data_IF_899021786928
#
_entry.id   IF_899021786928
#
_cell.length_a   1.000
_cell.length_b   1.000
_cell.length_c   1.000
_cell.angle_alpha   90.00
_cell.angle_beta   90.00
_cell.angle_gamma   90.00
#
_symmetry.space_group_name_H-M   'P 1'
#
loop_
_entity.id
_entity.type
_entity.pdbx_description
1 polymer ?
#
# COMPACT_ATOMS: atom_id res chain seq x y z
N UNK A 1 23.81 -13.00 4.60
CA UNK A 1 22.53 -11.97 5.02
C UNK A 1 21.77 -12.64 6.05
N UNK A 2 21.72 -12.18 7.28
CA UNK A 2 20.75 -12.72 8.08
C UNK A 2 19.33 -11.78 8.14
N UNK A 3 18.29 -13.10 8.33
CA UNK A 3 17.05 -12.27 7.79
C UNK A 3 16.18 -11.28 8.95
N UNK A 4 16.31 -12.39 9.79
CA UNK A 4 15.85 -12.05 11.41
C UNK A 4 16.71 -10.75 11.68
N UNK A 5 18.38 -10.10 11.52
CA UNK A 5 19.16 -9.07 11.63
C UNK A 5 18.47 -7.98 10.92
N UNK A 6 17.66 -7.94 9.97
CA UNK A 6 17.28 -7.14 9.03
C UNK A 6 15.83 -6.83 9.06
N UNK A 7 14.88 -7.83 9.68
CA UNK A 7 13.64 -7.64 10.60
C UNK A 7 13.91 -6.88 11.88
N UNK A 8 14.93 -7.05 12.96
CA UNK A 8 15.17 -6.57 14.27
C UNK A 8 15.38 -4.90 13.86
N UNK A 9 16.74 -4.80 12.81
CA UNK A 9 16.57 -3.33 12.71
C UNK A 9 15.81 -2.88 12.06
N UNK A 10 15.17 -3.01 11.01
CA UNK A 10 13.39 -2.36 10.72
C UNK A 10 12.90 -2.18 12.03
N UNK A 11 12.49 -3.41 12.46
CA UNK A 11 11.42 -2.56 13.86
C UNK A 11 11.82 -1.86 14.52
N UNK A 12 13.23 -1.78 15.16
CA UNK A 12 13.91 -1.25 15.72
C UNK A 12 13.86 0.60 15.37
N UNK A 13 14.06 0.43 14.12
CA UNK A 13 14.17 2.13 13.50
C UNK A 13 12.62 2.35 13.29
N UNK A 14 11.76 1.38 13.17
CA UNK A 14 10.39 2.12 13.14
C UNK A 14 9.92 2.56 14.68
N UNK A 15 9.94 1.85 15.65
CA UNK A 15 9.99 2.07 16.62
C UNK A 15 10.75 3.46 17.50
N UNK A 16 11.86 3.71 16.71
CA UNK A 16 12.51 5.10 16.73
C UNK A 16 11.79 6.48 16.45
N UNK A 17 10.96 6.09 15.37
CA UNK A 17 10.49 7.23 14.18
C UNK A 17 8.37 6.75 14.19
N UNK A 18 8.50 6.19 15.45
CA UNK A 18 7.21 5.79 16.00
C UNK A 18 5.97 6.50 15.44
N UNK A 19 6.10 8.10 15.99
CA UNK A 19 5.12 9.14 15.37
C UNK A 19 5.03 9.03 13.40
N UNK A 20 6.43 9.17 13.28
CA UNK A 20 6.35 9.46 11.59
C UNK A 20 5.92 8.70 10.91
N UNK A 21 6.23 7.44 11.27
CA UNK A 21 5.85 5.99 10.87
C UNK A 21 4.25 5.96 10.89
N UNK A 22 3.68 6.46 12.00
CA UNK A 22 1.87 6.08 12.29
C UNK A 22 1.18 7.19 11.61
N UNK A 23 2.06 8.26 11.40
CA UNK A 23 1.56 9.70 10.27
C UNK A 23 1.56 8.88 9.19
N UNK A 24 2.61 9.21 8.88
CA UNK A 24 2.97 8.29 7.48
C UNK A 24 1.94 7.00 6.31
N UNK A 25 1.93 6.22 7.60
CA UNK A 25 0.76 5.16 7.15
C UNK A 25 -0.71 5.30 7.36
N UNK A 26 -1.32 6.58 7.85
CA UNK A 26 -2.65 6.91 8.22
C UNK A 26 -2.56 7.52 6.99
N UNK A 27 -2.22 8.55 6.06
CA UNK A 27 -2.42 9.10 5.31
C UNK A 27 -2.06 8.15 3.99
N UNK A 28 -0.99 6.95 3.97
CA UNK A 28 -1.23 6.16 3.25
C UNK A 28 -2.73 5.49 2.95
N UNK A 29 -3.38 4.97 4.28
CA UNK A 29 -4.73 4.19 4.57
C UNK A 29 -5.82 5.09 3.59
N UNK A 30 -5.52 6.65 4.03
CA UNK A 30 -6.62 7.36 3.61
C UNK A 30 -6.23 7.41 1.77
N UNK A 31 -5.33 7.42 1.59
CA UNK A 31 -4.51 7.61 0.46
C UNK A 31 -4.93 5.86 -0.84
N UNK A 32 -5.04 4.88 0.05
CA UNK A 32 -5.43 3.53 -0.67
C UNK A 32 -7.11 3.66 -0.68
N UNK A 33 -7.90 4.20 0.08
CA UNK A 33 -9.24 4.74 0.09
C UNK A 33 -9.89 5.19 -1.53
N UNK A 34 -8.96 6.48 -1.29
CA UNK A 34 -9.10 7.36 -2.80
C UNK A 34 -9.08 6.61 -4.09
N UNK A 35 -8.20 5.83 -4.18
CA UNK A 35 -7.56 4.97 -5.19
C UNK A 35 -6.70 5.73 -5.91
N UNK A 36 -7.30 6.68 -6.14
CA UNK A 36 -5.97 8.04 -7.10
C UNK A 36 -4.70 8.38 -6.82
N UNK A 37 -4.96 9.06 -5.20
CA UNK A 37 -3.05 8.89 -4.56
C UNK A 37 -2.74 7.42 -3.98
N UNK A 38 -3.34 6.36 -3.75
CA UNK A 38 -2.98 5.03 -3.58
C UNK A 38 -1.73 4.35 -4.19
N UNK A 39 -1.03 4.79 -5.18
CA UNK A 39 0.21 4.30 -6.09
C UNK A 39 1.13 5.49 -5.55
N UNK A 40 1.26 6.66 -5.97
CA UNK A 40 2.06 7.08 -5.41
C UNK A 40 1.84 7.08 -3.80
N UNK A 41 1.28 7.28 -3.04
CA UNK A 41 1.35 7.34 -1.58
C UNK A 41 2.06 6.03 -1.16
N UNK A 42 2.12 5.11 -1.62
CA UNK A 42 2.95 3.34 -1.53
C UNK A 42 4.37 4.03 -1.96
N UNK A 43 4.51 4.92 -3.33
CA UNK A 43 5.79 5.65 -3.33
C UNK A 43 6.76 6.21 -2.10
N UNK A 44 5.74 6.70 -1.89
CA UNK A 44 5.98 8.14 -0.94
C UNK A 44 6.25 6.96 0.44
N UNK A 45 5.86 6.31 1.13
CA UNK A 45 5.91 5.98 2.29
C UNK A 45 7.02 4.81 2.04
N UNK A 46 7.46 4.18 0.58
CA UNK A 46 9.01 3.97 0.87
C UNK A 46 10.45 4.52 0.56
N UNK A 47 10.12 6.10 -0.15
CA UNK A 47 10.51 7.08 -0.13
C UNK A 47 11.34 7.70 1.12
N UNK A 48 10.12 7.42 2.49
CA UNK A 48 10.17 7.99 3.65
C UNK A 48 10.74 7.05 4.44
N UNK A 49 10.71 5.77 4.00
CA UNK A 49 11.27 4.32 4.90
C UNK A 49 12.84 4.78 4.15
N UNK A 50 13.35 5.41 2.98
CA UNK A 50 14.95 5.23 2.51
C UNK A 50 15.78 6.87 3.47
N UNK A 51 14.35 7.84 3.45
CA UNK A 51 15.59 8.75 4.19
C UNK A 51 15.42 8.25 5.83
N UNK A 52 14.81 7.38 6.18
CA UNK A 52 14.99 6.79 7.17
C UNK A 52 15.84 6.19 7.31
N UNK A 53 16.27 5.28 6.97
CA UNK A 53 17.27 4.64 6.46
C UNK A 53 18.70 5.12 6.21
N UNK A 54 18.99 6.44 5.41
CA UNK A 54 19.80 7.44 5.57
C UNK A 54 19.81 8.18 6.72
N UNK A 55 19.42 8.11 8.05
CA UNK A 55 19.50 9.01 9.11
C UNK A 55 19.28 10.33 8.24
N UNK A 56 18.43 11.02 7.26
CA UNK A 56 17.71 11.98 7.66
C UNK A 56 16.14 12.02 7.83
N UNK A 57 16.17 13.18 8.67
CA UNK A 57 14.96 13.90 9.50
C UNK A 57 14.13 13.83 7.91
N UNK A 58 12.60 13.93 8.09
CA UNK A 58 11.73 14.26 7.02
C UNK A 58 10.59 14.82 7.87
N UNK A 59 9.85 15.81 7.11
CA UNK A 59 8.92 16.55 7.77
C UNK A 59 7.46 16.12 6.43
N UNK A 60 6.37 16.47 6.79
CA UNK A 60 5.35 16.94 5.89
C UNK A 60 5.57 17.78 4.50
N UNK A 61 6.11 18.52 4.16
CA UNK A 61 7.04 18.96 3.01
C UNK A 61 7.61 18.06 2.41
N UNK A 62 8.74 17.19 2.73
CA UNK A 62 9.50 15.91 1.68
C UNK A 62 8.60 14.75 1.36
N UNK A 63 7.57 14.85 2.43
CA UNK A 63 6.65 13.58 2.03
C UNK A 63 5.75 14.18 0.73
N UNK A 64 4.93 15.22 0.77
CA UNK A 64 4.53 16.08 -0.56
C UNK A 64 5.32 16.14 -1.63
N UNK A 65 6.82 16.39 -1.56
CA UNK A 65 7.32 16.53 -3.00
C UNK A 65 7.66 15.05 -3.10
N UNK A 66 8.01 14.01 -2.76
CA UNK A 66 8.19 12.98 -3.04
C UNK A 66 6.97 12.73 -3.57
N UNK A 67 5.73 12.75 -2.75
CA UNK A 67 4.68 12.08 -3.50
C UNK A 67 4.26 12.50 -5.19
N UNK A 68 4.57 13.76 -5.32
CA UNK A 68 4.17 14.82 -6.50
C UNK A 68 5.67 13.54 -7.31
N UNK A 69 6.89 14.04 -7.02
CA UNK A 69 7.73 13.28 -7.67
C UNK A 69 7.53 12.30 -8.50
N UNK A 70 6.75 10.92 -7.63
CA UNK A 70 6.67 10.14 -7.86
C UNK A 70 5.15 9.56 -8.41
N UNK A 71 3.78 10.58 -8.41
CA UNK A 71 3.32 10.38 -8.83
C UNK A 71 2.64 9.75 -10.69
N UNK A 72 3.66 9.87 -11.16
CA UNK A 72 3.58 8.97 -12.74
C UNK A 72 4.02 8.04 -12.28
N UNK A 73 5.48 7.86 -12.06
CA UNK A 73 5.99 6.67 -11.63
C UNK A 73 5.38 5.20 -11.00
N UNK A 74 4.80 5.80 -9.87
CA UNK A 74 3.79 5.26 -8.91
C UNK A 74 2.85 4.23 -9.94
N UNK A 75 2.05 5.56 -11.08
CA UNK A 75 1.07 4.65 -11.62
C UNK A 75 1.42 3.84 -12.84
N UNK A 76 2.91 3.64 -13.43
CA UNK A 76 3.74 3.29 -14.25
C UNK A 76 3.83 1.87 -14.03
N UNK A 77 4.33 1.78 -12.54
CA UNK A 77 4.05 0.54 -11.80
C UNK A 77 2.58 -0.24 -11.58
N UNK A 78 1.93 0.42 -11.29
CA UNK A 78 0.50 0.31 -10.85
C UNK A 78 -0.64 -0.52 -11.70
N UNK A 79 -0.02 0.38 -12.79
CA UNK A 79 -0.45 0.06 -14.07
C UNK A 79 -0.90 -1.72 -14.08
N UNK A 80 0.07 -2.11 -14.58
CA UNK A 80 0.78 -3.30 -14.53
C UNK A 80 0.37 -4.23 -13.42
N UNK A 81 0.54 -4.04 -12.20
CA UNK A 81 -0.04 -4.49 -10.87
C UNK A 81 -1.60 -5.03 -11.11
N UNK A 82 -2.37 -3.67 -11.15
CA UNK A 82 -3.64 -3.64 -11.66
C UNK A 82 -4.06 -5.25 -12.03
N UNK A 83 -3.52 -4.63 -13.25
CA UNK A 83 -3.80 -5.38 -14.81
C UNK A 83 -3.23 -7.00 -14.21
N UNK A 84 -2.25 -7.60 -13.85
CA UNK A 84 -1.48 -8.82 -13.77
C UNK A 84 -2.56 -9.22 -12.30
N UNK A 85 -2.59 -8.53 -11.15
CA UNK A 85 -3.07 -9.10 -9.73
C UNK A 85 -4.77 -9.00 -10.37
N UNK A 86 -5.25 -8.46 -11.58
CA UNK A 86 -6.68 -8.79 -11.54
C UNK A 86 -7.16 -9.91 -12.47
N UNK A 87 -6.11 -9.95 -13.48
CA UNK A 87 -6.33 -10.84 -13.82
C UNK A 87 -5.90 -12.31 -13.48
N UNK A 88 -5.04 -12.45 -13.02
CA UNK A 88 -4.90 -13.68 -11.74
C UNK A 88 -6.43 -14.46 -11.42
N UNK A 89 -6.51 -12.95 -10.23
CA UNK A 89 -7.47 -13.28 -9.33
C UNK A 89 -8.89 -13.68 -10.18
N UNK A 90 -9.35 -13.32 -11.17
CA UNK A 90 -10.21 -13.01 -12.05
C UNK A 90 -10.37 -14.78 -12.84
N UNK A 91 -9.03 -15.20 -12.98
CA UNK A 91 -8.68 -16.61 -13.65
C UNK A 91 -9.17 -17.46 -12.67
N UNK A 92 -8.67 -17.30 -11.21
CA UNK A 92 -8.43 -18.37 -10.34
C UNK A 92 -9.90 -18.17 -9.34
N UNK A 93 -10.73 -17.21 -9.95
CA UNK A 93 -11.91 -17.02 -8.93
C UNK A 93 -13.04 -17.73 -9.90
N UNK A 94 -13.12 -17.39 -11.24
CA UNK A 94 -14.27 -18.44 -12.03
C UNK A 94 -13.88 -19.30 -12.39
N UNK A 95 -12.22 -20.26 -12.60
CA UNK A 95 -11.89 -21.46 -12.88
C UNK A 95 -11.88 -22.26 -11.60
N UNK A 96 -11.95 -21.63 -10.33
CA UNK A 96 -11.77 -22.80 -9.33
C UNK A 96 -12.26 -23.94 -9.29
N UNK A 97 -13.57 -23.71 -9.29
CA UNK A 97 -14.64 -24.82 -9.34
C UNK A 97 -14.63 -25.65 -11.11
N UNK A 98 -13.85 -25.45 -11.68
CA UNK A 98 -13.99 -26.42 -12.76
C UNK A 98 -13.11 -27.58 -12.35
N UNK A 99 -13.82 -28.81 -12.84
CA UNK A 99 -13.08 -30.35 -12.71
C UNK A 99 -12.12 -30.06 -13.91
N UNK A 100 -10.76 -31.02 -13.85
CA UNK A 100 -10.22 -31.87 -14.73
C UNK A 100 -8.73 -31.30 -14.18
N UNK A 101 -8.04 -32.48 -15.01
CA UNK A 101 -6.19 -32.23 -14.41
C UNK A 101 -5.79 -31.10 -14.92
N UNK A 102 -6.08 -30.46 -16.71
CA UNK A 102 -5.64 -29.33 -17.18
C UNK A 102 -5.75 -28.10 -16.30
N UNK A 103 -7.02 -28.16 -15.93
CA UNK A 103 -7.37 -26.90 -15.32
C UNK A 103 -7.35 -26.71 -13.41
N UNK A 104 -6.77 -27.79 -12.89
CA UNK A 104 -6.02 -28.04 -11.91
C UNK A 104 -4.74 -27.20 -12.34
N UNK A 105 -3.61 -28.27 -13.21
CA UNK A 105 -2.85 -27.32 -13.40
C UNK A 105 -2.39 -25.40 -14.00
N UNK A 106 -3.57 -25.22 -14.33
CA UNK A 106 -3.47 -24.41 -14.93
C UNK A 106 -4.10 -23.23 -13.56
N UNK A 107 -4.82 -23.68 -12.73
CA UNK A 107 -4.68 -23.01 -11.32
C UNK A 107 -3.46 -23.30 -10.75
N UNK A 108 -2.35 -23.83 -10.45
CA UNK A 108 -1.30 -24.03 -9.98
C UNK A 108 -0.60 -22.70 -10.52
N UNK A 109 -0.59 -22.84 -11.66
CA UNK A 109 0.15 -21.84 -12.42
C UNK A 109 0.12 -20.27 -12.31
N UNK A 110 -1.56 -20.24 -12.01
CA UNK A 110 -2.13 -18.74 -11.93
C UNK A 110 -1.55 -18.32 -10.60
N UNK A 111 -2.09 -19.42 -9.43
CA UNK A 111 -1.75 -18.90 -8.04
C UNK A 111 0.11 -19.10 -8.24
N UNK A 112 0.69 -20.00 -8.15
CA UNK A 112 2.46 -19.45 -8.34
C UNK A 112 2.89 -18.33 -8.77
N UNK A 113 2.37 -18.04 -9.63
CA UNK A 113 2.61 -17.10 -10.94
C UNK A 113 2.35 -15.74 -9.90
N UNK A 114 1.13 -15.62 -9.41
CA UNK A 114 0.44 -14.65 -8.33
C UNK A 114 1.51 -14.24 -7.32
N UNK A 115 2.30 -15.85 -6.65
CA UNK A 115 2.81 -15.31 -5.55
C UNK A 115 3.68 -14.56 -6.06
N UNK A 116 4.82 -15.15 -7.01
CA UNK A 116 5.97 -14.81 -7.79
C UNK A 116 5.95 -13.10 -7.99
N UNK A 117 4.54 -13.10 -8.89
CA UNK A 117 4.67 -11.40 -9.10
C UNK A 117 4.91 -10.68 -7.54
N UNK A 118 4.10 -11.15 -6.25
CA UNK A 118 3.45 -9.76 -5.14
C UNK A 118 5.04 -10.24 -4.42
N UNK A 119 5.95 -11.39 -4.95
CA UNK A 119 7.65 -11.22 -4.22
C UNK A 119 8.63 -10.39 -4.97
N UNK A 120 8.09 -10.17 -6.35
CA UNK A 120 9.35 -9.26 -6.88
C UNK A 120 8.41 -7.70 -6.29
N UNK A 121 7.31 -7.35 -6.46
CA UNK A 121 6.91 -6.27 -6.00
C UNK A 121 7.15 -5.80 -4.76
N UNK A 122 7.51 -6.16 -3.69
CA UNK A 122 7.86 -6.31 -2.06
C UNK A 122 8.91 -5.89 -2.34
N UNK A 123 9.80 -5.59 -3.19
CA UNK A 123 11.26 -5.08 -3.58
C UNK A 123 11.74 -4.25 -4.63
N UNK A 124 10.30 -3.90 -4.89
CA UNK A 124 10.43 -3.51 -6.48
C UNK A 124 10.72 -1.71 -6.21
N UNK A 125 9.85 -0.89 -5.21
CA UNK A 125 10.03 0.06 -4.57
C UNK A 125 11.58 0.57 -4.69
N UNK A 126 12.25 0.12 -3.38
CA UNK A 126 13.77 -0.19 -2.87
C UNK A 126 14.76 -0.24 -3.81
N UNK A 127 14.55 -1.53 -4.80
CA UNK A 127 15.43 -1.03 -5.79
C UNK A 127 14.97 0.11 -6.96
N UNK A 128 14.25 0.48 -7.16
CA UNK A 128 13.41 1.57 -8.31
C UNK A 128 14.71 2.83 -7.42
N UNK A 129 13.68 3.37 -6.36
CA UNK A 129 14.20 4.92 -5.42
C UNK A 129 16.21 4.27 -5.82
N UNK A 130 16.73 3.40 -5.52
CA UNK A 130 18.32 3.16 -5.25
C UNK A 130 19.27 2.82 -6.36
N UNK A 131 18.45 2.79 -7.69
CA UNK A 131 18.70 2.62 -8.87
C UNK A 131 19.38 4.64 -9.76
N UNK A 132 20.30 4.71 -10.17
CA UNK A 132 20.51 5.53 -11.30
C UNK A 132 20.19 5.74 -12.00
N UNK A 133 19.36 4.65 -13.22
CA UNK A 133 18.78 4.41 -14.28
C UNK A 133 17.22 4.15 -13.53
N UNK A 134 16.22 4.92 -13.53
CA UNK A 134 14.69 4.41 -12.86
C UNK A 134 13.99 4.31 -13.92
N UNK A 135 14.71 3.15 -14.73
CA UNK A 135 13.72 2.22 -15.93
C UNK A 135 12.86 1.01 -14.87
N UNK A 136 11.76 0.96 -15.50
CA UNK A 136 11.10 -0.41 -14.86
C UNK A 136 11.87 -1.76 -15.26
N UNK A 137 12.17 -1.67 -16.56
CA UNK A 137 13.13 -2.77 -16.47
C UNK A 137 14.34 -3.05 -16.21
N UNK A 138 15.06 -2.44 -15.45
CA UNK A 138 16.08 -2.21 -15.06
C UNK A 138 15.73 -3.00 -13.52
N UNK A 139 14.67 -1.94 -13.17
CA UNK A 139 14.17 -2.46 -11.49
C UNK A 139 14.14 -3.75 -11.37
N UNK A 140 13.34 -4.54 -12.31
CA UNK A 140 12.56 -5.81 -12.42
C UNK A 140 13.92 -7.21 -12.41
N UNK A 141 15.12 -6.26 -13.32
CA UNK A 141 16.15 -6.77 -13.47
C UNK A 141 16.83 -7.25 -12.47
N UNK A 142 17.13 -6.60 -11.65
CA UNK A 142 17.93 -6.27 -10.12
C UNK A 142 17.38 -6.88 -9.30
N UNK A 143 15.81 -6.80 -9.20
CA UNK A 143 14.89 -7.56 -7.96
C UNK A 143 15.11 -8.91 -8.63
N UNK A 144 14.78 -9.63 -9.81
CA UNK A 144 15.41 -11.02 -9.94
C UNK A 144 16.55 -11.16 -9.75
N UNK A 145 17.64 -10.31 -10.02
CA UNK A 145 18.96 -10.93 -9.60
C UNK A 145 19.09 -11.04 -8.30
N UNK A 146 18.51 -10.24 -7.14
CA UNK A 146 18.32 -9.62 -5.89
C UNK A 146 17.55 -11.56 -5.00
N UNK A 147 16.68 -11.93 -5.85
CA UNK A 147 16.03 -13.58 -5.86
C UNK A 147 16.88 -14.49 -5.84
N UNK A 148 17.54 -14.35 -6.87
CA UNK A 148 18.64 -15.57 -7.48
C UNK A 148 19.88 -15.32 -6.87
N UNK A 149 20.23 -14.47 -6.49
CA UNK A 149 22.01 -14.50 -5.52
C UNK A 149 21.66 -14.63 -3.99
N UNK A 150 20.34 -14.45 -3.32
CA UNK A 150 20.09 -14.14 -1.98
C UNK A 150 18.34 -15.29 -1.94
N UNK A 151 17.93 -16.16 -2.66
CA UNK A 151 16.79 -16.66 -2.13
C UNK A 151 16.22 -16.52 -1.03
N UNK A 152 16.90 -17.75 0.16
CA UNK A 152 16.58 -17.55 1.45
C UNK A 152 16.08 -16.32 1.93
N UNK A 153 16.92 -15.45 2.04
CA UNK A 153 16.61 -14.12 2.58
C UNK A 153 15.52 -13.33 2.46
N UNK A 154 15.51 -13.28 0.46
CA UNK A 154 14.03 -13.16 -0.48
C UNK A 154 12.72 -13.27 0.21
N UNK A 155 12.62 -14.97 0.56
CA UNK A 155 11.73 -16.10 0.65
C UNK A 155 11.42 -15.98 2.10
N UNK A 156 11.97 -15.19 2.88
CA UNK A 156 11.77 -15.35 4.46
C UNK A 156 11.26 -13.55 4.88
N UNK A 157 12.10 -13.09 3.83
CA UNK A 157 10.70 -11.24 4.25
C UNK A 157 9.56 -11.25 3.68
N UNK A 158 9.77 -12.15 2.52
CA UNK A 158 8.32 -12.20 1.64
C UNK A 158 7.47 -12.99 2.54
N UNK A 159 7.54 -14.21 2.67
CA UNK A 159 7.02 -14.31 3.52
C UNK A 159 6.50 -14.34 5.08
N UNK A 160 7.02 -13.33 5.40
CA UNK A 160 7.08 -12.76 7.40
C UNK A 160 5.62 -11.34 6.35
N UNK A 161 6.68 -10.80 5.49
CA UNK A 161 5.16 -9.69 5.18
C UNK A 161 4.21 -10.07 4.64
N UNK A 162 4.00 -11.29 3.79
CA UNK A 162 2.95 -11.71 3.08
C UNK A 162 1.62 -12.47 4.71
N UNK A 163 2.67 -12.45 5.86
CA UNK A 163 1.54 -13.47 6.76
C UNK A 163 1.54 -11.72 7.42
N UNK A 164 2.04 -11.23 7.77
CA UNK A 164 1.94 -10.09 8.31
C UNK A 164 0.54 -9.07 7.42
N UNK A 165 1.26 -8.80 6.34
CA UNK A 165 -0.20 -8.38 5.41
C UNK A 165 -1.54 -8.76 5.41
N UNK A 166 -1.62 -10.20 5.18
CA UNK A 166 -2.59 -10.86 5.34
C UNK A 166 -3.55 -10.61 6.53
N UNK A 167 -2.73 -10.68 7.90
CA UNK A 167 -3.16 -10.47 9.28
C UNK A 167 -3.74 -9.33 9.39
N UNK A 168 -3.20 -8.18 9.04
CA UNK A 168 -3.32 -7.45 9.03
C UNK A 168 -4.74 -6.61 8.40
N UNK A 169 -5.19 -7.13 6.99
CA UNK A 169 -6.13 -7.19 6.03
C UNK A 169 -7.52 -7.06 6.87
N UNK A 170 -7.88 -7.65 7.86
CA UNK A 170 -8.93 -7.68 8.74
C UNK A 170 -9.30 -5.94 9.40
N UNK A 171 -7.68 -5.71 10.17
CA UNK A 171 -8.11 -4.20 10.75
C UNK A 171 -8.30 -3.06 9.94
N UNK A 172 -7.74 -3.71 9.00
CA UNK A 172 -7.96 -2.36 7.88
C UNK A 172 -9.51 -1.75 7.55
N UNK A 173 -10.13 -2.93 7.31
CA UNK A 173 -11.43 -2.94 6.61
C UNK A 173 -12.43 -2.08 7.69
N UNK A 174 -12.65 -2.19 9.36
CA UNK A 174 -13.27 -1.94 10.05
C UNK A 174 -12.84 -0.21 10.06
N UNK A 175 -11.95 -0.05 9.86
CA UNK A 175 -11.42 1.55 10.03
C UNK A 175 -11.92 2.44 8.50
N UNK A 176 -11.58 1.63 7.77
CA UNK A 176 -11.92 2.27 6.46
C UNK A 176 -13.73 2.55 6.28
N UNK A 177 -14.23 1.31 6.82
CA UNK A 177 -15.61 1.69 6.98
C UNK A 177 -16.38 2.45 7.92
N UNK A 178 -15.90 2.31 9.27
CA UNK A 178 -16.13 3.53 10.53
C UNK A 178 -15.90 4.96 9.99
N UNK A 179 -15.11 5.48 9.45
CA UNK A 179 -14.51 6.37 8.52
C UNK A 179 -15.72 7.08 7.64
N UNK A 180 -16.18 6.31 6.81
CA UNK A 180 -17.36 6.47 6.04
C UNK A 180 -18.89 6.74 6.39
N UNK A 181 -18.96 6.05 8.04
CA UNK A 181 -20.23 6.70 9.07
C UNK A 181 -19.43 7.70 9.55
N UNK A 182 -19.01 7.71 9.76
CA UNK A 182 -18.02 9.04 10.68
C UNK A 182 -18.74 10.22 9.59
N UNK A 183 -17.92 10.81 8.53
CA UNK A 183 -18.08 10.80 7.21
C UNK A 183 -20.15 11.67 7.24
N UNK A 184 -20.59 10.61 7.31
CA UNK A 184 -22.15 11.10 6.98
C UNK A 184 -22.82 11.42 8.44
N UNK A 185 -22.32 11.15 9.45
CA UNK A 185 -23.04 11.46 10.70
C UNK A 185 -22.41 12.98 11.13
N UNK A 186 -21.12 13.40 10.52
CA UNK A 186 -20.98 14.63 10.60
C UNK A 186 -21.34 15.71 9.49
N UNK A 187 -21.73 15.36 7.98
CA UNK A 187 -22.50 15.96 7.33
C UNK A 187 -24.15 15.74 7.52
N UNK A 188 -24.76 14.62 8.29
CA UNK A 188 -25.96 14.97 8.81
C UNK A 188 -25.99 15.79 10.09
N UNK A 189 -25.15 15.68 11.08
CA UNK A 189 -25.06 17.28 11.94
C UNK A 189 -25.08 18.52 11.89
N UNK A 190 -24.25 18.70 11.05
CA UNK A 190 -24.39 19.91 10.33
C UNK A 190 -25.45 20.40 9.67
N UNK A 191 -25.83 19.86 9.07
CA UNK A 191 -27.12 20.12 8.38
C UNK A 191 -28.47 20.48 9.08
N UNK A 192 -28.40 19.44 10.49
CA UNK A 192 -29.78 19.68 11.04
C UNK A 192 -29.48 20.81 12.23
N UNK A 193 -28.26 20.74 12.30
CA UNK A 193 -28.02 22.11 13.35
C UNK A 193 -28.19 23.43 12.36
N UNK A 194 -28.07 23.93 11.22
CA UNK A 194 -27.92 25.23 10.14
C UNK A 194 -29.64 24.71 10.05
N UNK A 195 -29.75 23.87 9.93
CA UNK A 195 -32.10 24.14 10.31
C UNK A 195 -32.47 24.07 11.25
N UNK A 196 -31.67 23.83 12.44
CA UNK A 196 -32.18 24.17 13.50
C UNK A 196 -31.60 25.71 14.00
N UNK A 197 -30.75 26.07 13.77
CA UNK A 197 -30.40 27.84 13.80
C UNK A 197 -31.38 29.08 12.94
N UNK A 198 -31.75 28.06 11.59
CA UNK A 198 -32.69 29.29 10.54
C UNK A 198 -33.75 29.09 11.25
N UNK A 199 -34.81 27.86 12.49
CA UNK A 199 -36.34 27.64 12.67
C UNK A 199 -35.60 28.93 14.09
N UNK A 200 -34.90 28.94 14.50
CA UNK A 200 -35.03 29.61 15.45
C UNK A 200 -34.89 31.41 15.13
N UNK A 201 -34.07 31.84 14.17
CA UNK A 201 -34.32 32.93 13.72
C UNK A 201 -35.61 33.36 13.08
N UNK A 202 -36.25 32.28 12.47
CA UNK A 202 -37.52 32.63 12.01
C UNK A 202 -38.66 33.21 13.02
N UNK A 203 -38.31 32.69 14.13
CA UNK A 203 -38.99 33.04 15.23
C UNK A 203 -38.64 33.86 16.01
N UNK A 204 -37.49 34.38 15.82
CA UNK A 204 -37.53 36.15 16.59
C UNK A 204 -37.84 36.86 15.70
N UNK A 205 -37.71 36.78 14.43
CA UNK A 205 -38.19 38.00 13.14
C UNK A 205 -39.57 38.35 13.63
N UNK A 206 -40.45 37.41 13.84
CA UNK A 206 -42.26 37.43 14.04
C UNK A 206 -42.65 38.16 15.52
N UNK A 207 -41.76 38.65 16.54
CA UNK A 207 -41.98 39.50 17.67
C UNK A 207 -41.60 40.50 17.39
#
# INVERSE_FOLDING_TARGET
MKPFAILTFATRRAWDEWISVILISALWLVAQVLILPGPPATAAVFAMARHTYDGRYWNAGNVWSEFKALFIPAWKWALPNVFVIGLALYNLSTFWRVPGAAWGGLRVVWLVGLVVWLGLNLFYWPFYLAAEDRSLRNTYANVGRFWLLHPATALVLFVVCLVIGVIALPFALPIVLGVVFWIALVAETAVRRSLEELATDSHGQNR
#
